data_IF_328210115592
#
_entry.id   IF_328210115592
#
_cell.length_a   1.000
_cell.length_b   1.000
_cell.length_c   1.000
_cell.angle_alpha   90.00
_cell.angle_beta   90.00
_cell.angle_gamma   90.00
#
_symmetry.space_group_name_H-M   'P 1'
#
loop_
_entity.id
_entity.type
_entity.pdbx_description
1 polymer ?
#
# COMPACT_ATOMS: atom_id res chain seq x y z
N UNK A 1 -20.54 21.11 10.63
CA UNK A 1 -20.25 20.57 12.49
C UNK A 1 -18.80 21.59 12.76
N UNK A 2 -18.85 22.45 11.68
CA UNK A 2 -17.78 23.50 12.60
C UNK A 2 -18.61 24.27 13.84
N UNK A 3 -17.93 24.33 14.85
CA UNK A 3 -18.78 24.75 16.06
C UNK A 3 -17.60 24.54 17.45
N UNK A 4 -17.95 24.55 18.42
CA UNK A 4 -17.00 24.63 19.79
C UNK A 4 -17.22 23.67 20.25
N UNK A 5 -17.90 22.73 20.16
CA UNK A 5 -17.73 21.13 20.76
C UNK A 5 -16.76 20.27 20.43
N UNK A 6 -16.18 19.58 21.62
CA UNK A 6 -14.73 19.38 21.67
C UNK A 6 -14.90 17.94 20.17
N UNK A 7 -15.74 17.61 19.72
CA UNK A 7 -16.42 16.67 18.46
C UNK A 7 -16.73 17.22 17.70
N UNK A 8 -17.08 18.78 17.68
CA UNK A 8 -16.98 19.39 16.63
C UNK A 8 -16.02 19.62 15.36
N UNK A 9 -16.13 19.36 14.26
CA UNK A 9 -15.44 19.26 12.86
C UNK A 9 -15.45 19.79 11.49
N UNK A 10 -14.21 20.38 11.23
CA UNK A 10 -14.53 21.49 9.74
C UNK A 10 -14.09 20.60 8.56
N UNK A 11 -14.66 21.63 7.63
CA UNK A 11 -14.56 21.45 6.34
C UNK A 11 -12.86 20.74 6.26
N UNK A 12 -12.66 19.42 5.50
CA UNK A 12 -10.96 18.84 5.21
C UNK A 12 -11.00 17.55 6.53
N UNK A 13 -11.57 17.82 7.34
CA UNK A 13 -11.39 17.04 8.72
C UNK A 13 -12.02 15.36 8.22
N UNK A 14 -10.99 14.39 8.71
CA UNK A 14 -11.46 12.91 8.62
C UNK A 14 -12.73 11.97 9.74
N UNK A 15 -13.95 12.29 9.52
CA UNK A 15 -14.37 11.88 11.00
C UNK A 15 -14.45 10.17 10.35
N UNK A 16 -14.45 9.47 11.42
CA UNK A 16 -14.96 7.92 11.75
C UNK A 16 -16.47 7.83 12.02
N UNK A 17 -16.96 6.81 11.29
CA UNK A 17 -18.24 6.92 12.15
C UNK A 17 -18.47 5.06 12.07
N UNK A 18 -19.63 4.33 13.19
CA UNK A 18 -19.95 3.85 13.02
C UNK A 18 -21.11 3.30 12.39
N UNK A 19 -21.76 2.75 11.88
CA UNK A 19 -23.20 2.19 10.50
C UNK A 19 -23.85 1.91 11.89
N UNK A 20 -25.30 2.41 11.76
CA UNK A 20 -26.05 1.68 12.40
C UNK A 20 -26.75 0.90 12.31
N UNK A 21 -27.41 -0.07 13.20
CA UNK A 21 -28.36 -1.28 13.08
C UNK A 21 -29.20 -0.31 13.65
N UNK A 22 -30.85 -1.08 13.05
CA UNK A 22 -32.01 -0.66 14.05
C UNK A 22 -32.10 -0.81 15.48
N UNK A 23 -31.52 -1.70 15.91
CA UNK A 23 -31.68 -2.66 17.78
C UNK A 23 -30.49 -1.18 18.32
N UNK A 24 -29.66 -0.31 17.22
CA UNK A 24 -28.31 0.06 18.12
C UNK A 24 -29.05 2.20 17.87
N UNK A 25 -29.95 1.91 17.01
CA UNK A 25 -30.72 3.82 17.35
C UNK A 25 -31.77 4.05 18.43
N UNK A 26 -31.93 3.05 18.97
CA UNK A 26 -32.46 3.48 20.46
C UNK A 26 -31.73 3.76 21.16
N UNK A 27 -30.48 3.52 21.25
CA UNK A 27 -29.77 3.91 22.03
C UNK A 27 -28.78 5.15 21.80
N UNK A 28 -29.30 6.06 21.11
CA UNK A 28 -28.43 7.30 20.93
C UNK A 28 -29.60 8.34 21.17
N UNK A 29 -28.40 9.24 22.38
CA UNK A 29 -28.86 10.52 22.67
C UNK A 29 -28.67 12.02 22.49
N UNK A 30 -29.37 13.01 23.22
CA UNK A 30 -28.95 14.05 22.68
C UNK A 30 -27.16 14.29 23.33
N UNK A 31 -26.57 14.99 22.04
CA UNK A 31 -25.31 15.42 22.12
C UNK A 31 -24.81 14.48 21.07
N UNK A 32 -25.49 13.14 20.71
CA UNK A 32 -24.80 12.13 19.67
C UNK A 32 -24.97 13.23 18.19
N UNK A 33 -23.49 13.05 17.26
CA UNK A 33 -23.71 13.74 15.67
C UNK A 33 -24.19 12.05 15.19
N UNK A 34 -25.28 12.76 13.93
CA UNK A 34 -25.46 11.25 13.02
C UNK A 34 -25.75 11.60 11.83
N UNK A 35 -25.33 11.09 11.05
CA UNK A 35 -25.40 11.04 9.99
C UNK A 35 -26.56 10.10 8.70
N UNK A 36 -27.22 11.57 8.19
CA UNK A 36 -28.52 10.26 7.28
C UNK A 36 -28.29 11.07 5.80
N UNK A 37 -29.09 10.12 4.75
CA UNK A 37 -28.91 10.90 3.31
C UNK A 37 -30.36 12.51 3.48
N UNK A 38 -29.85 13.15 3.03
CA UNK A 38 -31.14 14.38 2.54
C UNK A 38 -31.19 14.74 1.39
N UNK A 39 -32.34 14.23 1.35
CA UNK A 39 -33.36 14.04 -0.44
C UNK A 39 -33.21 15.45 -0.97
N UNK A 40 -32.96 16.34 -0.20
CA UNK A 40 -33.61 17.98 -0.32
C UNK A 40 -31.93 18.22 -1.24
N UNK A 41 -31.10 18.13 -0.21
CA UNK A 41 -29.27 17.91 -0.88
C UNK A 41 -29.06 17.04 -1.53
N UNK A 42 -29.44 16.00 -1.86
CA UNK A 42 -28.83 14.69 -2.35
C UNK A 42 -27.78 14.40 -1.98
N UNK A 43 -27.34 14.34 -0.33
CA UNK A 43 -26.07 13.59 -0.14
C UNK A 43 -26.41 13.56 1.54
N UNK A 44 -25.60 13.07 2.04
CA UNK A 44 -25.11 12.70 3.52
C UNK A 44 -24.98 13.80 3.76
N UNK A 45 -25.96 14.25 5.07
CA UNK A 45 -26.09 15.30 5.94
C UNK A 45 -25.65 15.04 7.53
N UNK A 46 -24.84 15.53 7.98
CA UNK A 46 -24.50 15.15 9.64
C UNK A 46 -24.93 16.31 10.22
N UNK A 47 -25.23 15.78 11.79
CA UNK A 47 -25.98 17.21 13.02
C UNK A 47 -25.67 16.42 14.05
N UNK A 48 -25.48 16.72 14.83
CA UNK A 48 -25.67 17.20 16.28
C UNK A 48 -27.59 17.07 16.65
N UNK A 49 -27.35 15.35 17.23
CA UNK A 49 -29.01 15.39 17.83
C UNK A 49 -28.92 16.70 19.08
N UNK A 50 -30.04 17.29 19.49
CA UNK A 50 -30.38 18.28 20.21
C UNK A 50 -32.16 17.91 20.87
N UNK A 51 -32.48 17.05 20.38
CA UNK A 51 -33.98 16.76 20.88
C UNK A 51 -34.11 14.96 20.83
N UNK A 52 -35.13 14.19 21.44
CA UNK A 52 -35.83 13.27 21.19
C UNK A 52 -37.33 12.66 21.30
N UNK A 53 -37.72 12.89 20.16
CA UNK A 53 -39.27 12.08 20.17
C UNK A 53 -39.36 11.30 19.99
N UNK A 54 -40.23 10.68 20.18
CA UNK A 54 -40.59 8.75 20.01
C UNK A 54 -40.37 8.41 18.96
N UNK A 55 -40.73 8.65 17.55
CA UNK A 55 -39.82 8.22 16.67
C UNK A 55 -38.75 8.84 15.82
N UNK A 56 -38.60 9.95 15.99
CA UNK A 56 -37.78 10.76 15.33
C UNK A 56 -36.83 12.19 16.42
N UNK A 57 -35.60 11.94 15.64
CA UNK A 57 -34.45 13.30 16.01
C UNK A 57 -35.24 14.47 15.76
N UNK A 58 -34.26 15.63 16.60
CA UNK A 58 -34.21 16.77 16.43
C UNK A 58 -33.09 17.06 15.93
N UNK A 59 -32.25 17.70 15.04
CA UNK A 59 -30.98 17.41 15.03
C UNK A 59 -30.43 19.02 14.57
N UNK A 60 -29.20 19.55 14.75
CA UNK A 60 -29.26 21.16 14.37
C UNK A 60 -27.58 20.85 14.26
N UNK A 61 -27.13 21.86 13.11
CA UNK A 61 -25.81 22.04 13.18
C UNK A 61 -24.83 23.07 13.59
N UNK A 62 -23.29 22.58 14.72
CA UNK A 62 -23.16 22.80 15.53
C UNK A 62 -22.61 24.95 15.43
N UNK A 63 -22.63 24.67 13.82
CA UNK A 63 -22.14 26.06 13.30
C UNK A 63 -23.67 27.30 13.55
N UNK A 64 -24.84 26.84 13.44
CA UNK A 64 -26.25 27.27 13.68
C UNK A 64 -26.06 27.71 15.44
N UNK A 65 -25.93 26.08 16.07
CA UNK A 65 -25.96 26.32 17.52
C UNK A 65 -24.77 27.28 18.46
N UNK A 66 -23.83 27.95 18.07
CA UNK A 66 -23.33 28.53 17.99
C UNK A 66 -23.39 29.88 18.58
N UNK A 67 -24.60 30.23 17.70
CA UNK A 67 -25.66 31.36 17.42
C UNK A 67 -26.78 31.07 18.94
N UNK A 68 -27.08 31.88 19.77
CA UNK A 68 -27.91 31.47 20.96
C UNK A 68 -29.29 32.34 20.37
N UNK A 69 -29.80 33.04 19.40
CA UNK A 69 -31.08 33.30 18.57
C UNK A 69 -31.81 31.80 17.77
N UNK A 70 -30.61 31.49 17.37
CA UNK A 70 -30.75 30.21 16.36
C UNK A 70 -30.79 28.47 16.70
N UNK A 71 -29.74 28.74 18.21
CA UNK A 71 -29.70 27.54 18.42
C UNK A 71 -31.21 26.81 19.37
N UNK A 72 -31.44 25.78 18.68
CA UNK A 72 -32.62 25.14 19.17
C UNK A 72 -33.20 24.88 20.76
N UNK A 73 -33.89 25.08 21.23
CA UNK A 73 -34.19 24.97 22.48
C UNK A 73 -35.63 24.20 22.76
N UNK A 74 -35.78 23.25 22.99
CA UNK A 74 -37.21 22.71 23.29
C UNK A 74 -38.03 23.39 23.83
N UNK A 75 -37.90 24.32 24.74
CA UNK A 75 -38.93 24.84 25.67
C UNK A 75 -39.21 26.30 24.89
N UNK A 76 -38.70 26.72 23.73
CA UNK A 76 -38.71 28.24 22.96
C UNK A 76 -40.02 27.27 22.44
N UNK A 77 -40.87 28.71 22.01
CA UNK A 77 -42.21 28.27 20.95
C UNK A 77 -41.90 29.02 19.38
N UNK A 78 -40.13 29.81 18.95
CA UNK A 78 -39.95 30.68 18.06
C UNK A 78 -38.63 29.90 17.78
N UNK A 79 -38.55 28.74 17.80
CA UNK A 79 -37.25 28.00 17.34
C UNK A 79 -37.31 28.30 15.44
N UNK A 80 -36.36 28.79 14.95
CA UNK A 80 -36.66 29.06 13.82
C UNK A 80 -35.84 27.52 13.14
N UNK A 81 -37.19 27.35 12.10
CA UNK A 81 -37.31 25.66 11.36
C UNK A 81 -36.36 25.83 10.09
N UNK A 82 -35.30 27.17 9.91
CA UNK A 82 -34.17 26.56 8.91
C UNK A 82 -32.93 26.66 9.29
N UNK A 83 -33.07 26.71 11.04
CA UNK A 83 -31.53 26.38 11.42
C UNK A 83 -31.83 24.98 12.26
N UNK A 84 -32.76 23.85 12.20
CA UNK A 84 -32.88 22.19 12.76
C UNK A 84 -33.47 21.52 11.44
N UNK A 85 -33.05 20.26 11.90
CA UNK A 85 -33.88 18.90 10.84
C UNK A 85 -34.51 18.26 12.21
N UNK A 86 -35.59 17.89 11.50
CA UNK A 86 -36.36 16.61 12.14
C UNK A 86 -36.35 15.38 11.41
N UNK A 87 -35.67 14.70 11.84
CA UNK A 87 -35.54 13.32 10.93
C UNK A 87 -35.95 11.74 11.66
N UNK A 88 -36.49 11.01 11.01
CA UNK A 88 -36.88 10.06 11.51
C UNK A 88 -36.25 8.75 12.48
N UNK A 89 -36.06 8.32 13.66
CA UNK A 89 -35.06 7.14 13.90
C UNK A 89 -34.69 6.26 12.99
N UNK A 90 -35.38 5.85 11.83
CA UNK A 90 -35.14 4.98 10.84
C UNK A 90 -33.98 5.41 9.52
N UNK A 91 -33.93 6.18 9.55
CA UNK A 91 -33.26 7.13 8.62
C UNK A 91 -31.99 7.86 8.82
N UNK A 92 -31.50 7.26 9.80
CA UNK A 92 -30.36 7.44 10.79
C UNK A 92 -29.10 6.03 10.32
N UNK A 93 -28.10 6.91 9.34
CA UNK A 93 -27.01 5.98 8.83
C UNK A 93 -26.17 5.47 9.58
N UNK A 94 -25.48 6.27 10.13
CA UNK A 94 -24.10 6.16 10.89
C UNK A 94 -24.11 7.53 12.53
N UNK A 95 -23.34 7.14 13.41
CA UNK A 95 -23.04 7.56 14.12
C UNK A 95 -21.43 8.11 14.14
N UNK A 96 -20.99 9.79 14.52
CA UNK A 96 -20.06 9.82 14.33
C UNK A 96 -19.11 9.35 15.76
N UNK A 97 -17.49 9.31 15.75
CA UNK A 97 -16.80 8.14 16.37
C UNK A 97 -15.72 9.09 17.38
N UNK A 98 -15.15 9.46 15.96
CA UNK A 98 -13.80 10.60 16.24
C UNK A 98 -13.55 11.34 14.95
N UNK A 99 -12.72 12.12 15.25
CA UNK A 99 -12.48 12.92 13.77
C UNK A 99 -11.20 12.87 13.92
N UNK A 100 -10.06 12.66 12.79
CA UNK A 100 -9.01 12.84 12.68
C UNK A 100 -8.63 14.18 12.23
N UNK A 101 -8.66 15.68 12.57
CA UNK A 101 -8.28 16.88 11.80
C UNK A 101 -6.92 16.99 10.77
N UNK A 102 -7.97 17.64 9.67
CA UNK A 102 -7.03 17.71 8.25
C UNK A 102 -6.44 16.82 7.63
N UNK A 103 -7.15 15.43 8.04
CA UNK A 103 -6.67 14.46 7.41
C UNK A 103 -7.35 13.95 5.62
N UNK A 104 -8.80 14.64 6.01
CA UNK A 104 -9.34 15.03 4.99
C UNK A 104 -8.77 15.26 3.97
N UNK A 105 -8.06 17.10 3.90
CA UNK A 105 -7.34 17.24 3.01
C UNK A 105 -6.62 16.96 2.60
N UNK A 106 -5.75 15.78 3.04
CA UNK A 106 -4.11 15.58 2.81
C UNK A 106 -4.67 14.13 1.74
N UNK A 107 -6.17 13.44 2.16
CA UNK A 107 -6.59 12.37 1.64
C UNK A 107 -7.26 13.15 -0.13
N UNK A 108 -7.69 14.03 -0.14
CA UNK A 108 -8.26 14.70 -1.37
C UNK A 108 -7.05 15.52 -2.05
N UNK A 109 -6.02 15.61 -1.26
CA UNK A 109 -4.76 15.96 -2.37
C UNK A 109 -4.06 14.72 -3.09
N UNK A 110 -4.06 13.54 -2.14
CA UNK A 110 -3.68 12.58 -2.52
C UNK A 110 -4.39 11.78 -3.72
N UNK A 111 -5.59 12.12 -4.09
CA UNK A 111 -6.76 11.42 -5.14
C UNK A 111 -6.78 12.63 -6.06
N UNK A 112 -6.09 13.51 -6.29
CA UNK A 112 -6.28 14.84 -6.50
C UNK A 112 -4.90 14.34 -8.36
N UNK A 113 -5.95 14.84 -9.26
CA UNK A 113 -4.85 14.79 -10.53
C UNK A 113 -3.41 14.86 -10.51
N UNK A 114 -2.93 15.71 -9.61
CA UNK A 114 -1.60 16.42 -9.49
C UNK A 114 -1.01 15.79 -8.42
N UNK A 115 -1.44 15.01 -6.98
CA UNK A 115 -1.23 14.68 -5.87
C UNK A 115 -0.96 13.08 -6.17
N UNK A 116 -2.16 12.22 -7.01
CA UNK A 116 -1.65 10.45 -7.11
C UNK A 116 -0.33 10.68 -7.82
N UNK A 117 0.44 11.44 -8.68
CA UNK A 117 1.30 11.24 -10.09
C UNK A 117 2.47 11.40 -8.80
N UNK A 118 2.43 12.19 -8.46
CA UNK A 118 3.57 12.82 -7.46
C UNK A 118 3.35 12.34 -6.35
N UNK A 119 2.73 11.93 -5.80
CA UNK A 119 2.86 11.03 -4.13
C UNK A 119 3.19 9.45 -4.51
N UNK A 120 2.57 8.86 -5.42
CA UNK A 120 2.27 7.22 -5.53
C UNK A 120 2.83 7.13 -7.17
N UNK A 121 2.06 7.76 -8.24
CA UNK A 121 3.05 7.03 -9.38
C UNK A 121 5.02 7.54 -9.44
N UNK A 122 5.14 8.79 -8.90
CA UNK A 122 6.64 8.73 -9.23
C UNK A 122 7.41 8.22 -8.45
N UNK A 123 7.12 7.59 -7.44
CA UNK A 123 8.38 7.40 -6.35
C UNK A 123 8.20 5.60 -6.57
N UNK A 124 7.52 5.13 -7.19
CA UNK A 124 7.00 3.76 -7.78
C UNK A 124 7.99 3.30 -8.83
N UNK A 125 8.18 4.44 -9.51
CA UNK A 125 8.52 4.69 -11.17
C UNK A 125 9.78 4.43 -11.08
N UNK A 126 10.31 5.81 -9.42
CA UNK A 126 11.82 6.22 -9.24
C UNK A 126 12.41 4.24 -8.68
N UNK A 127 11.46 3.40 -7.70
CA UNK A 127 12.14 2.53 -7.33
C UNK A 127 11.98 1.35 -8.90
N UNK A 128 11.07 1.58 -9.24
CA UNK A 128 11.46 0.51 -10.63
C UNK A 128 12.66 1.37 -11.38
N UNK A 129 12.61 2.05 -12.01
CA UNK A 129 14.16 2.46 -12.29
C UNK A 129 15.43 1.66 -11.61
N UNK A 130 15.43 1.90 -10.34
CA UNK A 130 16.52 1.54 -9.58
C UNK A 130 16.55 0.04 -9.33
N UNK A 131 15.38 -0.40 -9.23
CA UNK A 131 15.68 -1.72 -9.39
C UNK A 131 16.04 -2.44 -10.39
N UNK A 132 15.66 -2.24 -11.64
CA UNK A 132 16.02 -2.07 -12.92
C UNK A 132 17.43 -1.92 -12.91
N UNK A 133 18.25 -0.74 -12.84
CA UNK A 133 19.57 -0.91 -12.56
C UNK A 133 20.55 -1.89 -12.01
N UNK A 134 19.94 -2.25 -10.84
CA UNK A 134 20.29 -3.07 -9.75
C UNK A 134 20.15 -4.39 -10.52
N UNK A 135 19.26 -4.91 -10.82
CA UNK A 135 18.73 -5.93 -11.57
C UNK A 135 19.54 -6.27 -12.95
N UNK A 136 20.28 -5.22 -13.94
CA UNK A 136 21.08 -5.65 -14.90
C UNK A 136 21.97 -5.41 -14.65
N UNK A 137 22.50 -4.71 -13.43
CA UNK A 137 23.97 -5.11 -13.09
C UNK A 137 24.19 -6.43 -12.31
N UNK A 138 23.37 -7.03 -11.90
CA UNK A 138 23.59 -8.40 -10.79
C UNK A 138 23.27 -9.77 -12.21
N UNK A 139 22.80 -8.95 -13.39
CA UNK A 139 22.59 -10.43 -14.49
C UNK A 139 24.43 -9.98 -15.29
N UNK A 140 24.73 -8.90 -15.34
CA UNK A 140 26.19 -9.12 -16.22
C UNK A 140 26.81 -9.56 -15.10
N UNK A 141 27.12 -9.45 -13.76
CA UNK A 141 28.27 -10.01 -13.06
C UNK A 141 27.88 -11.43 -12.75
N UNK A 142 26.09 -11.68 -12.90
CA UNK A 142 26.10 -13.32 -12.65
C UNK A 142 26.77 -14.00 -14.20
N UNK A 143 26.48 -13.38 -15.24
CA UNK A 143 27.08 -13.85 -16.44
C UNK A 143 28.38 -13.91 -16.79
N UNK A 144 29.03 -12.57 -16.30
CA UNK A 144 30.66 -12.75 -16.06
C UNK A 144 30.96 -13.60 -14.82
N UNK A 145 30.98 -13.85 -14.30
CA UNK A 145 31.34 -14.59 -13.02
C UNK A 145 30.75 -16.76 -13.68
N UNK A 146 29.77 -16.25 -14.24
CA UNK A 146 29.47 -18.10 -15.10
C UNK A 146 30.39 -18.27 -15.90
N UNK A 147 30.90 -17.55 -17.04
CA UNK A 147 31.91 -17.01 -18.31
C UNK A 147 33.16 -17.53 -17.48
N UNK A 148 33.71 -16.85 -16.35
CA UNK A 148 35.03 -16.91 -15.78
C UNK A 148 35.19 -17.95 -15.76
N UNK A 149 33.86 -18.85 -14.40
CA UNK A 149 34.18 -20.34 -14.18
C UNK A 149 34.06 -21.16 -15.47
N UNK A 150 33.14 -21.37 -16.23
CA UNK A 150 33.47 -22.37 -17.17
C UNK A 150 34.70 -22.26 -18.08
N UNK A 151 35.54 -20.76 -18.41
CA UNK A 151 36.78 -20.77 -18.39
C UNK A 151 37.61 -21.44 -17.91
N UNK A 152 37.98 -21.32 -16.82
CA UNK A 152 38.44 -21.84 -15.90
C UNK A 152 38.40 -23.43 -15.57
N UNK A 153 37.06 -23.75 -16.02
CA UNK A 153 36.98 -25.26 -16.44
C UNK A 153 37.23 -26.16 -17.43
N UNK A 154 37.17 -25.15 -18.12
CA UNK A 154 37.59 -25.68 -19.81
C UNK A 154 38.96 -26.08 -19.80
N UNK A 155 39.96 -24.96 -19.11
CA UNK A 155 41.31 -24.66 -18.61
C UNK A 155 42.03 -26.54 -18.31
N UNK A 156 41.02 -26.15 -17.16
CA UNK A 156 41.59 -27.54 -16.38
C UNK A 156 41.55 -28.37 -16.89
N UNK A 157 40.09 -29.10 -17.82
CA UNK A 157 40.44 -30.13 -18.46
C UNK A 157 41.10 -29.98 -19.68
N UNK A 158 41.20 -28.85 -20.50
CA UNK A 158 42.36 -29.02 -21.46
C UNK A 158 43.70 -29.58 -21.25
N UNK A 159 44.10 -28.91 -19.57
CA UNK A 159 45.49 -29.58 -18.94
C UNK A 159 45.51 -31.12 -18.53
N UNK A 160 44.02 -31.09 -18.04
CA UNK A 160 43.85 -32.97 -17.64
C UNK A 160 44.11 -33.79 -19.18
N UNK A 161 43.71 -33.33 -20.21
CA UNK A 161 43.62 -34.07 -21.50
C UNK A 161 44.71 -34.15 -21.88
N UNK A 162 45.83 -33.08 -22.39
CA UNK A 162 47.37 -33.08 -22.45
C UNK A 162 48.35 -33.83 -21.78
N UNK A 163 48.14 -33.63 -20.13
CA UNK A 163 48.87 -34.49 -19.53
C UNK A 163 48.40 -36.12 -20.07
N UNK A 164 47.34 -36.20 -19.96
CA UNK A 164 47.03 -38.19 -20.67
C UNK A 164 47.70 -38.21 -21.67
N UNK A 165 48.21 -37.45 -22.98
CA UNK A 165 48.37 -37.54 -24.36
C UNK A 165 49.96 -37.88 -24.06
N UNK A 166 50.56 -36.80 -23.26
CA UNK A 166 51.82 -37.01 -23.18
C UNK A 166 52.17 -38.03 -22.67
N UNK A 167 51.46 -38.92 -21.18
CA UNK A 167 51.53 -40.16 -20.95
C UNK A 167 51.95 -41.15 -21.86
N UNK A 168 50.30 -41.07 -22.37
CA UNK A 168 50.45 -42.20 -23.46
C UNK A 168 51.54 -42.31 -24.38
N UNK A 169 51.93 -41.21 -25.20
CA UNK A 169 53.14 -41.07 -26.31
C UNK A 169 54.82 -41.28 -25.49
N UNK A 170 54.67 -41.05 -24.52
CA UNK A 170 55.19 -41.85 -23.22
C UNK A 170 55.46 -43.38 -23.24
N UNK A 171 54.60 -43.43 -23.23
CA UNK A 171 54.48 -45.50 -23.32
C UNK A 171 54.90 -46.27 -24.25
N UNK A 172 54.11 -45.30 -25.65
CA UNK A 172 54.75 -45.75 -26.95
C UNK A 172 56.22 -45.49 -27.09
N UNK A 173 56.62 -44.02 -26.78
CA UNK A 173 58.02 -44.26 -27.37
C UNK A 173 59.06 -45.10 -26.35
N UNK A 174 58.58 -45.02 -25.58
CA UNK A 174 59.55 -46.40 -24.88
C UNK A 174 59.58 -47.28 -24.77
N UNK A 175 58.20 -48.30 -25.54
CA UNK A 175 57.48 -49.37 -25.95
C UNK A 175 58.51 -49.70 -27.48
N UNK A 176 58.56 -48.30 -28.13
CA UNK A 176 59.04 -48.47 -29.69
C UNK A 176 60.54 -48.82 -29.12
N UNK A 177 61.28 -47.95 -28.56
CA UNK A 177 62.97 -47.93 -27.98
C UNK A 177 62.89 -49.52 -27.44
N UNK A 178 62.22 -49.92 -26.66
CA UNK A 178 62.59 -51.50 -26.33
C UNK A 178 62.20 -52.37 -27.30
N UNK A 179 61.16 -52.34 -28.57
CA UNK A 179 61.28 -52.82 -29.83
C UNK A 179 62.36 -52.87 -30.11
N UNK A 180 63.09 -51.78 -30.68
CA UNK A 180 64.22 -50.94 -31.06
C UNK A 180 65.65 -51.77 -30.67
N UNK A 181 65.59 -51.83 -29.51
CA UNK A 181 67.17 -52.68 -28.73
C UNK A 181 66.34 -53.75 -28.62
N UNK A 182 65.45 -54.69 -28.42
CA UNK A 182 65.66 -55.98 -29.15
C UNK A 182 65.77 -56.41 -30.32
N UNK A 183 65.26 -55.64 -30.94
CA UNK A 183 65.52 -55.96 -32.73
C UNK A 183 66.92 -55.91 -33.07
N UNK A 184 67.73 -54.65 -32.48
CA UNK A 184 69.09 -54.60 -32.68
C UNK A 184 70.08 -55.56 -31.73
N UNK A 185 69.64 -55.87 -30.54
CA UNK A 185 70.19 -57.11 -30.05
C UNK A 185 69.81 -58.40 -30.62
N UNK A 186 68.99 -58.69 -31.20
CA UNK A 186 69.24 -59.46 -32.49
C UNK A 186 69.73 -59.59 -33.60
N UNK A 187 69.99 -58.28 -34.32
CA UNK A 187 70.70 -58.16 -35.65
C UNK A 187 71.85 -58.52 -35.20
N UNK A 188 72.70 -57.53 -33.80
CA UNK A 188 74.20 -57.66 -33.70
C UNK A 188 75.05 -59.11 -33.16
N UNK A 189 73.46 -60.64 -32.72
CA UNK A 189 74.17 -61.67 -32.83
C UNK A 189 74.00 -62.70 -33.78
N UNK A 190 74.10 -62.09 -35.05
CA UNK A 190 73.92 -62.50 -36.15
C UNK A 190 75.00 -62.66 -36.84
#
# INVERSE_FOLDING_TARGET
>A
MMGNEEDSFDEGDMIFVKMMKAKDIEKLKVGDIVTWYDINRKAFNTHRIVDIGSNYFVTQGDKAADDPDLKYDPDRNDNNPNYYEIINKSDVKAVHVSTWKGAGKALDFLQSPIGFPLCIVLPAVLILIFEGAVLVRNVIKYNNAKMEAKFKQGKVEDLSLLEQEREKIRQEILQELKQKEQSQAEEDNK
#
